data_IF_007713657400
#
_entry.id   IF_007713657400
#
_cell.length_a   1.000
_cell.length_b   1.000
_cell.length_c   1.000
_cell.angle_alpha   90.00
_cell.angle_beta   90.00
_cell.angle_gamma   90.00
#
_symmetry.space_group_name_H-M   'P 1'
#
loop_
_entity.id
_entity.type
_entity.pdbx_description
1 polymer ?
#
# COMPACT_ATOMS: atom_id res chain seq x y z
N UNK A 1 37.26 5.31 41.73
CA UNK A 1 37.10 6.87 43.15
C UNK A 1 36.47 7.91 43.33
N UNK A 2 35.33 7.95 44.32
CA UNK A 2 35.20 9.38 44.09
C UNK A 2 34.65 10.66 43.78
N UNK A 3 33.26 11.36 43.45
CA UNK A 3 32.67 12.23 43.18
C UNK A 3 33.40 13.46 44.25
N UNK A 4 33.02 14.72 44.32
CA UNK A 4 31.75 15.02 43.34
C UNK A 4 31.85 16.90 43.35
N UNK A 5 30.30 17.26 43.25
CA UNK A 5 30.36 18.90 44.02
C UNK A 5 30.41 20.39 43.28
N UNK A 6 29.79 20.88 43.04
CA UNK A 6 29.07 22.09 44.24
C UNK A 6 28.32 23.13 43.10
N UNK A 7 27.03 23.50 43.61
CA UNK A 7 26.16 24.47 44.48
C UNK A 7 26.48 25.96 44.72
N UNK A 8 25.70 26.57 44.22
CA UNK A 8 24.78 27.76 45.44
C UNK A 8 23.97 28.88 44.34
N UNK A 9 22.87 28.88 44.80
CA UNK A 9 22.13 29.98 45.60
C UNK A 9 21.92 31.60 44.91
N UNK A 10 20.49 31.93 45.06
CA UNK A 10 19.95 33.23 45.56
C UNK A 10 18.66 33.20 45.09
N UNK A 11 17.21 33.61 45.71
CA UNK A 11 17.24 33.70 47.35
C UNK A 11 16.51 35.42 48.09
N UNK A 12 15.59 35.49 47.72
CA UNK A 12 14.81 36.48 48.07
C UNK A 12 13.38 37.16 48.07
N UNK A 13 11.95 36.58 48.93
CA UNK A 13 11.41 37.06 49.73
C UNK A 13 10.59 38.54 49.08
N UNK A 14 9.17 38.90 49.39
CA UNK A 14 8.28 38.12 50.62
C UNK A 14 7.85 39.57 50.76
N UNK A 15 5.87 39.82 51.55
CA UNK A 15 5.12 40.49 51.88
C UNK A 15 3.36 40.52 50.92
N UNK A 16 2.51 40.44 51.81
CA UNK A 16 1.79 40.46 52.79
C UNK A 16 0.68 40.83 53.00
N UNK A 17 -0.51 40.08 53.30
CA UNK A 17 -1.65 40.49 53.58
C UNK A 17 -2.45 41.02 52.98
N UNK A 18 -3.92 41.00 53.17
CA UNK A 18 -4.90 40.62 54.16
C UNK A 18 -6.61 40.36 53.58
N UNK A 19 -7.32 39.09 54.05
CA UNK A 19 -8.93 38.97 54.42
C UNK A 19 -9.76 39.15 53.64
N UNK A 20 -10.52 38.42 53.41
CA UNK A 20 -12.01 38.15 53.71
C UNK A 20 -13.40 39.04 52.88
N UNK A 21 -13.99 38.22 52.10
CA UNK A 21 -15.38 38.19 52.38
C UNK A 21 -16.19 37.37 51.41
N UNK A 22 -17.12 36.28 52.45
CA UNK A 22 -17.94 35.08 51.68
C UNK A 22 -19.07 36.15 50.52
N UNK A 23 -19.31 35.25 49.68
CA UNK A 23 -20.81 35.17 48.98
C UNK A 23 -21.00 34.13 48.32
N UNK A 24 -21.95 33.16 48.30
CA UNK A 24 -22.64 32.10 47.84
C UNK A 24 -23.42 32.96 46.51
N UNK A 25 -22.57 32.03 45.05
CA UNK A 25 -23.86 32.00 44.58
C UNK A 25 -24.01 30.32 43.39
N UNK A 26 -24.39 29.78 44.14
CA UNK A 26 -25.04 28.31 43.42
C UNK A 26 -25.64 28.87 41.70
N UNK A 27 -24.81 28.70 41.15
CA UNK A 27 -25.40 28.29 39.44
C UNK A 27 -25.14 27.41 39.06
N UNK A 28 -25.97 26.10 38.80
CA UNK A 28 -26.20 24.92 38.20
C UNK A 28 -25.82 25.21 36.66
N UNK A 29 -24.94 25.52 36.20
CA UNK A 29 -24.67 25.48 34.66
C UNK A 29 -24.01 24.04 34.50
N UNK A 30 -25.44 23.23 34.06
CA UNK A 30 -24.56 21.93 33.58
C UNK A 30 -23.43 21.74 32.23
N UNK A 31 -22.21 21.35 32.57
CA UNK A 31 -20.92 20.84 32.33
C UNK A 31 -22.18 19.77 31.12
N UNK A 32 -22.89 19.95 30.11
CA UNK A 32 -22.77 19.27 29.23
C UNK A 32 -21.55 18.16 28.61
N UNK A 33 -21.58 17.22 28.81
CA UNK A 33 -20.80 15.95 28.36
C UNK A 33 -20.26 16.29 27.23
N UNK A 34 -19.48 17.38 26.95
CA UNK A 34 -18.85 17.35 26.14
C UNK A 34 -17.90 16.21 25.71
N UNK A 35 -18.03 15.56 25.00
CA UNK A 35 -17.60 14.45 24.94
C UNK A 35 -15.32 14.57 24.91
N UNK A 36 -15.49 13.79 25.60
CA UNK A 36 -13.47 14.39 26.01
C UNK A 36 -13.05 13.20 24.74
N UNK A 37 -13.06 13.71 24.02
CA UNK A 37 -11.95 13.04 23.37
C UNK A 37 -11.12 12.56 23.58
N UNK A 38 -10.81 11.30 23.91
CA UNK A 38 -9.93 10.78 24.06
C UNK A 38 -8.98 10.13 23.22
N UNK A 39 -7.54 10.89 23.36
CA UNK A 39 -6.79 11.55 22.39
C UNK A 39 -6.68 9.88 20.85
N UNK A 40 -6.66 10.35 19.84
CA UNK A 40 -6.16 9.60 18.69
C UNK A 40 -5.85 8.11 19.09
N UNK A 41 -6.78 7.29 19.25
CA UNK A 41 -6.77 5.82 19.38
C UNK A 41 -5.96 5.66 17.53
N UNK A 42 -4.58 5.12 17.87
CA UNK A 42 -3.71 4.73 17.16
C UNK A 42 -4.21 3.31 16.61
N UNK A 43 -5.11 3.35 15.44
CA UNK A 43 -5.65 2.13 14.63
C UNK A 43 -4.10 1.32 14.28
N UNK A 44 -3.95 0.56 14.91
CA UNK A 44 -2.78 -0.16 14.10
C UNK A 44 -3.34 -1.32 12.68
N UNK A 45 -3.48 -0.71 11.59
CA UNK A 45 -3.48 -1.12 10.09
C UNK A 45 -2.17 -2.61 9.74
N UNK A 46 -2.38 -3.48 9.96
CA UNK A 46 -0.85 -4.57 9.58
C UNK A 46 -1.58 -5.01 7.69
N UNK A 47 -0.63 -5.07 7.22
CA UNK A 47 -1.13 -5.50 5.87
C UNK A 47 0.19 -6.71 5.31
N UNK A 48 -0.69 -7.65 4.70
CA UNK A 48 -0.13 -9.25 4.45
C UNK A 48 -0.29 -9.18 2.82
N UNK A 49 0.65 -9.93 2.70
CA UNK A 49 1.13 -10.57 1.52
C UNK A 49 0.36 -11.98 1.41
N UNK A 50 -0.34 -12.47 0.22
CA UNK A 50 -0.71 -13.72 0.19
C UNK A 50 -1.34 -13.61 -1.34
N UNK A 51 -0.97 -15.04 -1.64
CA UNK A 51 -1.43 -15.78 -3.31
C UNK A 51 -2.47 -15.32 -3.91
N UNK A 52 -2.51 -14.38 -5.18
CA UNK A 52 -4.03 -14.51 -5.57
C UNK A 52 -5.50 -15.24 -5.61
N UNK A 53 -6.26 -15.17 -5.11
CA UNK A 53 -7.38 -16.15 -5.25
C UNK A 53 -8.38 -15.22 -6.60
N UNK A 54 -9.39 -16.09 -6.91
CA UNK A 54 -11.04 -16.32 -7.93
C UNK A 54 -11.49 -14.57 -7.14
N UNK A 55 -11.48 -14.77 -5.33
CA UNK A 55 -12.20 -13.80 -5.31
C UNK A 55 -11.17 -12.19 -5.46
N UNK A 56 -9.68 -11.96 -5.89
CA UNK A 56 -9.52 -10.79 -5.85
C UNK A 56 -9.40 -10.95 -7.45
N UNK A 57 -10.31 -11.10 -8.15
CA UNK A 57 -10.12 -10.50 -9.98
C UNK A 57 -10.90 -9.17 -10.00
N UNK A 58 -11.50 -8.56 -9.23
CA UNK A 58 -12.23 -7.16 -9.49
C UNK A 58 -10.92 -6.21 -9.02
N UNK A 59 -10.45 -6.46 -7.82
CA UNK A 59 -9.15 -5.56 -7.10
C UNK A 59 -7.73 -5.54 -8.08
N UNK A 60 -7.98 -6.68 -8.56
CA UNK A 60 -6.70 -6.90 -9.45
C UNK A 60 -6.84 -6.11 -10.50
N UNK A 61 -7.66 -6.68 -11.34
CA UNK A 61 -8.19 -5.45 -12.38
C UNK A 61 -8.27 -4.18 -12.28
N UNK A 62 -8.57 -3.61 -11.52
CA UNK A 62 -8.40 -2.56 -10.71
C UNK A 62 -7.39 -1.53 -10.99
N UNK A 63 -6.56 -2.78 -9.98
CA UNK A 63 -4.64 -1.79 -10.34
C UNK A 63 -4.17 -2.15 -11.64
N UNK A 64 -4.49 -2.87 -12.37
CA UNK A 64 -4.23 -3.23 -14.08
C UNK A 64 -4.85 -2.09 -14.90
N UNK A 65 -5.74 -1.89 -14.68
CA UNK A 65 -6.61 -0.72 -14.89
C UNK A 65 -5.92 0.88 -14.90
N UNK A 66 -5.82 0.91 -13.51
CA UNK A 66 -4.48 1.92 -13.06
C UNK A 66 -3.65 1.90 -13.69
N UNK A 67 -2.71 0.81 -13.96
CA UNK A 67 -1.22 0.64 -14.13
C UNK A 67 -1.38 0.58 -16.11
N UNK A 68 -1.93 0.43 -17.37
CA UNK A 68 -2.69 0.66 -18.25
C UNK A 68 -3.04 1.21 -18.63
N UNK A 69 -3.81 2.70 -18.37
CA UNK A 69 -4.52 3.46 -18.40
C UNK A 69 -5.27 4.05 -20.03
N UNK A 70 -4.04 3.61 -20.72
CA UNK A 70 -4.34 3.98 -22.28
C UNK A 70 -3.97 3.26 -23.28
N UNK A 71 -3.63 1.97 -22.59
CA UNK A 71 -3.49 0.70 -23.61
C UNK A 71 -4.34 -0.14 -23.87
N UNK A 72 -4.38 -0.70 -25.03
CA UNK A 72 -5.88 -1.73 -25.19
C UNK A 72 -5.47 -2.88 -24.91
N UNK A 73 -4.98 -3.47 -23.59
CA UNK A 73 -5.26 -4.50 -23.14
C UNK A 73 -6.41 -5.19 -22.47
N UNK A 74 -6.73 -6.68 -23.02
CA UNK A 74 -7.47 -7.38 -22.37
C UNK A 74 -7.53 -7.45 -21.03
N UNK A 75 -7.74 -6.81 -20.13
CA UNK A 75 -7.38 -6.96 -18.61
C UNK A 75 -8.11 -7.73 -18.02
N UNK A 76 -8.97 -8.58 -18.27
CA UNK A 76 -9.73 -9.60 -17.56
C UNK A 76 -8.81 -11.06 -18.15
N UNK A 77 -8.47 -11.15 -19.34
CA UNK A 77 -7.75 -12.11 -19.23
C UNK A 77 -6.58 -11.86 -18.89
N UNK A 78 -6.01 -10.94 -18.43
CA UNK A 78 -4.65 -10.66 -17.73
C UNK A 78 -4.89 -11.14 -16.61
N UNK A 79 -5.82 -10.60 -15.98
CA UNK A 79 -6.26 -10.85 -14.84
C UNK A 79 -6.35 -12.16 -14.33
N UNK A 80 -7.17 -12.87 -14.69
CA UNK A 80 -7.42 -14.70 -14.83
C UNK A 80 -6.33 -15.35 -15.16
N UNK A 81 -5.15 -14.55 -16.23
CA UNK A 81 -3.58 -15.74 -16.07
C UNK A 81 -2.88 -15.58 -14.66
N UNK A 82 -3.02 -14.08 -14.31
CA UNK A 82 -2.37 -13.91 -12.43
C UNK A 82 -2.85 -14.45 -11.57
N UNK A 83 -3.95 -15.00 -11.80
CA UNK A 83 -4.49 -15.23 -10.62
C UNK A 83 -4.57 -17.12 -11.07
N UNK A 84 -4.45 -17.60 -12.18
CA UNK A 84 -4.27 -18.65 -12.30
C UNK A 84 -2.81 -18.97 -12.35
N UNK A 85 -1.88 -18.39 -11.88
CA UNK A 85 -0.93 -18.66 -11.77
C UNK A 85 -0.60 -18.37 -10.30
N UNK A 86 -1.33 -18.29 -9.44
CA UNK A 86 -1.04 -18.23 -8.01
C UNK A 86 -0.06 -18.63 -7.44
N UNK A 87 0.99 -19.32 -7.88
CA UNK A 87 2.49 -19.74 -7.28
C UNK A 87 3.34 -18.43 -7.56
N UNK A 88 2.99 -17.73 -8.60
CA UNK A 88 3.24 -16.19 -8.83
C UNK A 88 3.35 -15.11 -8.38
N UNK A 89 3.70 -14.99 -7.47
CA UNK A 89 3.42 -13.63 -7.09
C UNK A 89 2.35 -13.43 -5.63
N UNK A 90 2.23 -12.18 -5.17
CA UNK A 90 1.42 -11.95 -4.19
C UNK A 90 0.56 -10.72 -4.36
N UNK A 91 -0.82 -10.55 -3.92
CA UNK A 91 -1.69 -9.53 -3.39
C UNK A 91 -1.67 -9.01 -2.38
N UNK A 92 -1.26 -7.81 -1.57
CA UNK A 92 -1.86 -7.05 -0.49
C UNK A 92 -3.19 -6.73 0.11
N UNK A 93 -3.19 -7.26 1.33
CA UNK A 93 -4.94 -7.35 1.88
C UNK A 93 -4.00 -6.58 3.17
N UNK A 94 -5.55 -5.68 3.91
CA UNK A 94 -5.46 -5.50 5.26
C UNK A 94 -5.31 -6.77 5.92
N UNK A 95 -4.54 -7.25 7.02
CA UNK A 95 -5.08 -8.48 8.21
C UNK A 95 -6.11 -8.23 8.89
N UNK A 96 -6.50 -9.27 9.08
CA UNK A 96 -8.14 -9.05 10.12
C UNK A 96 -7.39 -8.98 11.36
N UNK A 97 -7.42 -8.23 11.68
CA UNK A 97 -6.88 -7.83 13.31
C UNK A 97 -8.17 -7.04 13.77
N UNK A 98 -8.95 -7.54 14.83
CA UNK A 98 -10.16 -6.93 15.10
C UNK A 98 -11.31 -6.81 14.71
N UNK A 99 -11.52 -8.30 14.36
CA UNK A 99 -13.47 -8.23 14.81
C UNK A 99 -13.89 -7.12 15.84
N UNK A 100 -14.66 -6.36 14.96
CA UNK A 100 -15.76 -5.34 16.08
C UNK A 100 -16.00 -4.46 15.50
N UNK A 101 -16.76 -4.06 14.34
CA UNK A 101 -17.44 -2.77 14.04
C UNK A 101 -17.29 -2.27 12.07
N UNK A 102 -17.65 -3.74 11.46
CA UNK A 102 -17.77 -3.17 9.70
C UNK A 102 -18.85 -4.30 9.29
N UNK A 103 -20.19 -4.00 10.19
CA UNK A 103 -21.31 -4.32 8.99
C UNK A 103 -21.71 -3.43 7.96
N UNK A 104 -21.01 -3.19 7.25
CA UNK A 104 -21.17 -2.61 5.63
C UNK A 104 -20.48 -3.27 4.87
N UNK A 105 -20.64 -4.36 4.24
CA UNK A 105 -20.20 -4.93 2.78
C UNK A 105 -18.74 -5.29 3.23
N UNK A 106 -18.69 -6.52 2.76
CA UNK A 106 -17.40 -7.30 1.89
C UNK A 106 -17.34 -6.37 0.64
N UNK A 107 -16.56 -5.79 1.23
CA UNK A 107 -15.66 -4.77 -0.57
C UNK A 107 -14.92 -5.96 -1.17
N UNK A 108 -15.69 -6.04 -2.43
CA UNK A 108 -14.73 -6.76 -3.34
C UNK A 108 -13.82 -6.30 -4.06
N UNK A 109 -12.71 -5.34 -3.19
CA UNK A 109 -11.81 -4.47 -3.61
C UNK A 109 -10.56 -4.67 -2.64
N UNK A 110 -10.66 -4.98 -1.46
CA UNK A 110 -9.97 -5.55 -0.47
C UNK A 110 -8.22 -5.65 -1.09
N UNK A 111 -7.74 -5.30 -2.19
CA UNK A 111 -6.77 -5.66 -2.38
C UNK A 111 -5.81 -4.04 -2.80
N UNK A 112 -5.07 -4.29 -2.09
CA UNK A 112 -4.70 -2.57 -2.18
C UNK A 112 -3.25 -2.47 -3.10
N UNK A 113 -2.91 -3.93 -3.65
CA UNK A 113 -1.51 -3.88 -4.35
C UNK A 113 -1.10 -5.36 -4.99
N UNK A 114 -0.33 -5.58 -5.87
CA UNK A 114 -0.40 -6.70 -6.48
C UNK A 114 1.22 -6.78 -7.09
N UNK A 115 1.98 -8.28 -6.54
CA UNK A 115 3.09 -8.38 -7.35
C UNK A 115 3.40 -9.41 -8.06
N UNK A 116 3.67 -9.59 -9.04
CA UNK A 116 3.28 -11.07 -10.01
C UNK A 116 4.03 -10.82 -11.07
N UNK A 117 5.07 -11.98 -12.00
CA UNK A 117 5.23 -11.68 -12.43
C UNK A 117 4.50 -12.70 -13.86
N UNK A 118 4.66 -12.37 -15.35
CA UNK A 118 3.91 -12.62 -16.45
C UNK A 118 4.82 -13.44 -17.35
N UNK A 119 4.91 -14.64 -17.47
CA UNK A 119 5.78 -15.21 -18.58
C UNK A 119 5.42 -14.61 -19.92
N UNK A 120 6.09 -13.93 -20.46
CA UNK A 120 6.19 -13.31 -22.10
C UNK A 120 6.20 -14.21 -23.23
N UNK A 121 7.31 -15.35 -22.68
CA UNK A 121 7.86 -16.46 -23.41
C UNK A 121 6.44 -17.55 -23.79
N UNK A 122 6.51 -18.42 -22.62
CA UNK A 122 5.45 -19.12 -22.69
C UNK A 122 3.59 -19.02 -22.96
N UNK A 123 3.67 -18.13 -22.61
CA UNK A 123 1.99 -17.81 -22.71
C UNK A 123 1.80 -17.08 -24.32
N UNK A 124 2.47 -16.80 -25.03
CA UNK A 124 2.27 -15.88 -26.17
C UNK A 124 1.02 -16.35 -27.07
N UNK A 125 0.38 -17.48 -27.05
CA UNK A 125 -1.11 -17.91 -27.82
C UNK A 125 -2.34 -16.45 -27.44
N UNK A 126 -2.01 -16.49 -25.78
CA UNK A 126 -2.89 -15.43 -24.99
C UNK A 126 -3.15 -13.94 -25.65
N UNK A 127 -4.13 -13.18 -26.15
CA UNK A 127 -4.64 -12.06 -26.73
C UNK A 127 -3.59 -11.06 -25.59
N UNK A 128 -3.87 -10.83 -24.86
CA UNK A 128 -3.61 -10.46 -23.36
C UNK A 128 -2.03 -10.00 -23.12
N UNK A 129 -1.05 -11.25 -23.74
CA UNK A 129 0.16 -11.33 -23.98
C UNK A 129 1.06 -10.62 -25.14
N UNK A 130 -0.02 -10.79 -26.39
CA UNK A 130 0.20 -10.41 -27.56
C UNK A 130 0.45 -8.79 -27.45
N UNK A 131 -0.39 -8.33 -26.51
CA UNK A 131 -1.07 -7.00 -26.72
C UNK A 131 0.14 -6.57 -25.47
N UNK A 132 0.79 -6.93 -24.71
CA UNK A 132 1.75 -6.59 -24.08
C UNK A 132 3.01 -6.36 -24.42
N UNK A 133 3.37 -7.39 -25.15
CA UNK A 133 4.44 -7.61 -25.92
C UNK A 133 4.42 -6.37 -27.51
N UNK A 134 3.33 -6.00 -27.71
CA UNK A 134 3.35 -5.02 -28.85
C UNK A 134 3.38 -3.64 -28.18
N UNK A 135 2.88 -3.61 -26.92
CA UNK A 135 2.80 -1.92 -26.25
C UNK A 135 4.33 -1.92 -25.46
N UNK A 136 4.78 -2.76 -25.07
CA UNK A 136 6.53 -2.84 -24.87
C UNK A 136 7.21 -2.33 -26.28
N UNK A 137 6.91 -2.85 -27.01
CA UNK A 137 7.62 -2.09 -28.69
C UNK A 137 7.34 -0.93 -29.09
N UNK A 138 6.24 -0.76 -28.61
CA UNK A 138 5.13 0.89 -29.02
C UNK A 138 5.86 1.74 -28.25
N UNK A 139 6.16 1.73 -26.70
CA UNK A 139 6.85 2.30 -25.68
C UNK A 139 8.03 2.65 -25.94
N UNK A 140 8.66 1.30 -26.55
CA UNK A 140 10.59 1.50 -26.97
C UNK A 140 10.47 2.64 -28.35
N UNK A 141 9.80 2.34 -29.47
CA UNK A 141 9.44 2.88 -30.31
C UNK A 141 9.60 4.59 -30.03
N UNK A 142 8.77 4.95 -29.12
CA UNK A 142 8.49 6.33 -28.75
C UNK A 142 9.45 6.92 -27.63
N UNK A 143 10.17 5.98 -27.29
CA UNK A 143 10.79 6.71 -25.82
C UNK A 143 12.02 6.01 -25.37
N UNK A 144 12.75 4.82 -26.49
CA UNK A 144 13.91 4.28 -25.49
C UNK A 144 14.88 4.96 -27.02
N UNK A 145 16.26 4.48 -26.90
CA UNK A 145 17.26 4.71 -27.61
C UNK A 145 17.26 3.43 -28.37
N UNK A 146 17.88 3.56 -29.94
CA UNK A 146 17.74 2.59 -30.82
C UNK A 146 18.35 1.33 -30.04
N UNK A 147 19.51 1.36 -29.23
CA UNK A 147 20.33 0.59 -28.70
C UNK A 147 19.13 -0.47 -27.85
N UNK A 148 18.11 0.55 -26.87
CA UNK A 148 17.38 -0.24 -26.17
C UNK A 148 16.23 -1.12 -26.50
N UNK A 149 15.85 -0.16 -28.14
CA UNK A 149 14.63 -0.89 -28.90
C UNK A 149 15.24 -2.24 -29.37
N UNK A 150 16.44 -2.35 -30.06
CA UNK A 150 17.39 -3.06 -30.36
C UNK A 150 16.74 -4.91 -29.33
N UNK A 151 17.62 -4.00 -28.09
CA UNK A 151 17.75 -5.31 -26.84
C UNK A 151 16.53 -6.11 -26.85
N UNK A 152 15.10 -5.00 -26.23
CA UNK A 152 14.14 -5.06 -26.23
C UNK A 152 13.29 -6.31 -27.22
N UNK A 153 13.76 -6.07 -27.99
CA UNK A 153 12.73 -7.12 -29.51
C UNK A 153 13.64 -8.12 -29.69
N UNK A 154 14.79 -8.04 -29.37
CA UNK A 154 15.59 -9.09 -29.74
C UNK A 154 15.17 -10.17 -28.26
N UNK A 155 15.10 -9.44 -26.86
CA UNK A 155 14.49 -10.10 -26.01
C UNK A 155 13.07 -10.80 -26.66
N UNK A 156 12.16 -10.07 -26.83
CA UNK A 156 10.73 -10.83 -26.80
C UNK A 156 10.83 -11.53 -28.17
N UNK A 157 11.98 -11.47 -29.43
CA UNK A 157 11.55 -12.63 -30.35
C UNK A 157 12.38 -13.73 -30.09
N UNK A 158 13.36 -13.91 -28.87
CA UNK A 158 14.07 -15.08 -28.58
C UNK A 158 13.17 -15.61 -27.60
N UNK A 159 12.79 -17.36 -28.16
CA UNK A 159 11.91 -17.55 -27.17
C UNK A 159 12.96 -18.92 -26.49
N UNK A 160 14.14 -18.71 -27.10
CA UNK A 160 14.87 -19.63 -26.20
C UNK A 160 15.35 -19.50 -24.68
N UNK A 161 15.07 -18.20 -24.34
CA UNK A 161 15.29 -17.47 -23.48
C UNK A 161 14.00 -16.65 -22.80
N UNK A 162 13.34 -17.46 -21.30
CA UNK A 162 12.16 -17.35 -21.14
C UNK A 162 12.35 -15.63 -20.46
N UNK A 163 11.02 -14.61 -20.82
CA UNK A 163 11.21 -13.35 -20.77
C UNK A 163 10.22 -13.41 -19.62
N UNK A 164 10.24 -12.92 -18.26
CA UNK A 164 9.23 -12.46 -17.25
C UNK A 164 8.66 -11.02 -17.22
N UNK A 165 7.37 -10.33 -17.47
CA UNK A 165 6.90 -9.00 -16.94
C UNK A 165 6.86 -8.74 -15.65
N UNK A 166 8.10 -8.25 -15.12
CA UNK A 166 7.21 -7.93 -13.55
C UNK A 166 6.17 -6.91 -13.25
N UNK A 167 4.88 -7.39 -12.84
CA UNK A 167 4.03 -6.04 -12.61
C UNK A 167 4.09 -5.96 -11.40
N UNK A 168 4.54 -4.95 -10.53
CA UNK A 168 4.44 -4.19 -9.46
C UNK A 168 3.64 -3.08 -9.27
N UNK A 169 2.74 -3.03 -8.36
CA UNK A 169 1.39 -1.78 -8.57
C UNK A 169 0.76 -1.84 -7.44
N UNK A 170 0.56 -0.69 -6.39
CA UNK A 170 -0.53 -0.88 -5.15
C UNK A 170 -0.84 0.71 -5.10
N UNK A 171 -1.58 0.83 -4.77
CA UNK A 171 -1.94 2.26 -4.24
C UNK A 171 -1.33 3.03 -3.51
N UNK A 172 -1.62 4.08 -4.00
CA UNK A 172 -0.63 5.35 -3.41
C UNK A 172 -0.52 5.65 -1.75
N UNK A 173 -1.45 5.62 -1.04
CA UNK A 173 -1.79 5.11 0.54
C UNK A 173 -1.09 4.40 1.33
N UNK A 174 -0.87 3.34 0.42
CA UNK A 174 -0.04 2.25 0.98
C UNK A 174 1.46 2.49 1.21
N UNK A 175 2.34 2.68 2.19
CA UNK A 175 3.81 2.29 2.79
C UNK A 175 4.05 1.79 1.78
N UNK A 176 5.63 2.52 1.28
CA UNK A 176 6.34 2.19 0.01
C UNK A 176 7.09 0.68 1.01
N UNK A 177 7.37 0.49 2.31
CA UNK A 177 8.06 -0.83 2.91
C UNK A 177 7.45 -1.71 2.86
N UNK A 178 6.28 -1.97 2.03
CA UNK A 178 5.59 -3.30 1.87
C UNK A 178 6.45 -3.99 1.02
N UNK A 179 6.93 -3.13 -0.06
CA UNK A 179 7.22 -3.41 -1.64
C UNK A 179 8.60 -4.57 -1.81
N UNK A 180 8.79 -4.59 -0.24
CA UNK A 180 10.58 -5.33 -0.31
C UNK A 180 9.98 -6.81 -0.02
N UNK A 181 9.15 -6.91 0.81
CA UNK A 181 8.78 -8.56 1.56
C UNK A 181 8.27 -9.01 0.26
N UNK A 182 7.32 -8.12 -0.53
CA UNK A 182 6.43 -8.64 -1.58
C UNK A 182 7.56 -8.71 -2.69
N UNK A 183 8.55 -7.98 -2.75
CA UNK A 183 9.45 -8.59 -4.48
C UNK A 183 10.02 -10.12 -3.75
N UNK A 184 10.45 -9.78 -2.07
CA UNK A 184 11.32 -11.15 -1.65
C UNK A 184 10.39 -12.56 -1.92
N UNK A 185 9.22 -12.34 -2.11
CA UNK A 185 8.62 -13.29 -2.06
C UNK A 185 8.43 -13.93 -3.40
N UNK A 186 8.49 -13.64 -4.30
CA UNK A 186 8.48 -13.84 -5.65
C UNK A 186 9.93 -14.77 -5.76
N UNK A 187 9.72 -16.27 -5.44
CA UNK A 187 10.91 -17.38 -5.65
C UNK A 187 10.52 -17.92 -6.92
#
# INVERSE_FOLDING_TARGET
MAAPLKKRVTGNKDNTLERNSDSDNSDDSATSDIGKYVGQEEIQVDFEGRNPIDSDFHGIKQLLQQLFLKAHINLSELTDLIIGQSYVGSVVKQSELDEDDSDDGTDANDVFGITTVVNLTEKQNLECVQQLRSLLIELCNEHATDQTNTLVRSLLGDDTRPVGLLINERFVNIPSQIAVPLLDSLR
#
